data_IF_576214184006
#
_entry.id   IF_576214184006
#
_cell.length_a   1.000
_cell.length_b   1.000
_cell.length_c   1.000
_cell.angle_alpha   90.00
_cell.angle_beta   90.00
_cell.angle_gamma   90.00
#
_symmetry.space_group_name_H-M   'P 1'
#
loop_
_entity.id
_entity.type
_entity.pdbx_description
1 polymer ?
#
# COMPACT_ATOMS: atom_id res chain seq x y z
N UNK A 1 -22.43 13.26 -14.79
CA UNK A 1 -21.59 13.14 -14.06
C UNK A 1 -21.67 11.88 -13.13
N UNK A 2 -21.38 10.73 -13.21
CA UNK A 2 -21.25 9.54 -12.52
C UNK A 2 -20.57 9.62 -11.14
N UNK A 3 -21.37 9.80 -9.83
CA UNK A 3 -20.49 10.13 -8.89
C UNK A 3 -20.42 8.36 -8.56
N UNK A 4 -19.26 8.08 -8.11
CA UNK A 4 -18.57 6.90 -7.56
C UNK A 4 -19.69 6.38 -6.32
N UNK A 5 -20.11 5.31 -7.06
CA UNK A 5 -21.04 4.48 -5.69
C UNK A 5 -20.06 4.12 -4.48
N UNK A 6 -20.74 4.50 -3.08
CA UNK A 6 -20.29 5.09 -1.70
C UNK A 6 -19.01 4.03 -1.60
N UNK A 7 -19.45 2.62 -2.00
CA UNK A 7 -18.39 1.30 -1.82
C UNK A 7 -17.10 1.56 -2.89
N UNK A 8 -17.13 2.18 -3.47
CA UNK A 8 -15.67 2.82 -4.76
C UNK A 8 -15.09 3.79 -3.94
N UNK A 9 -15.56 4.69 -3.27
CA UNK A 9 -14.92 5.47 -2.70
C UNK A 9 -13.67 5.25 -1.65
N UNK A 10 -14.19 3.51 -1.12
CA UNK A 10 -12.50 2.77 -0.55
C UNK A 10 -11.86 2.29 -0.84
N UNK A 11 -11.90 2.17 -2.94
CA UNK A 11 -10.80 1.81 -3.52
C UNK A 11 -9.73 3.13 -3.91
N UNK A 12 -10.26 4.23 -3.20
CA UNK A 12 -9.37 5.40 -3.05
C UNK A 12 -8.91 6.09 -2.08
N UNK A 13 -7.72 6.86 -1.68
CA UNK A 13 -7.80 7.16 -0.18
C UNK A 13 -8.41 8.67 -0.41
N UNK A 14 -8.92 8.82 0.80
CA UNK A 14 -10.23 9.95 0.59
C UNK A 14 -9.01 11.30 0.69
N UNK A 15 -9.87 12.45 0.59
CA UNK A 15 -9.29 13.83 0.12
C UNK A 15 -8.38 14.00 1.35
N UNK A 16 -8.89 13.90 2.90
CA UNK A 16 -7.76 14.09 3.91
C UNK A 16 -6.87 13.51 3.71
N UNK A 17 -6.70 12.15 3.10
CA UNK A 17 -5.51 11.96 3.41
C UNK A 17 -4.47 12.26 2.28
N UNK A 18 -4.67 13.05 1.27
CA UNK A 18 -4.24 13.51 0.02
C UNK A 18 -3.78 15.06 0.91
N UNK A 19 -4.67 15.61 1.23
CA UNK A 19 -4.21 16.64 1.98
C UNK A 19 -3.06 16.55 2.95
N UNK A 20 -2.97 15.61 4.15
CA UNK A 20 -2.36 14.70 5.08
C UNK A 20 -0.94 14.58 4.23
N UNK A 21 -0.84 13.60 3.25
CA UNK A 21 0.32 13.43 2.38
C UNK A 21 0.86 14.99 1.98
N UNK A 22 0.46 15.63 1.05
CA UNK A 22 1.06 16.94 0.78
C UNK A 22 1.47 18.03 1.94
N UNK A 23 0.93 17.45 3.32
CA UNK A 23 1.47 18.38 4.45
C UNK A 23 2.82 17.99 4.83
N UNK A 24 2.50 16.42 4.65
CA UNK A 24 3.91 15.75 4.96
C UNK A 24 5.14 16.34 4.02
N UNK A 25 4.81 15.98 2.97
CA UNK A 25 5.64 16.17 1.60
C UNK A 25 6.29 17.95 1.92
N UNK A 26 5.55 18.88 2.16
CA UNK A 26 6.18 20.55 2.53
C UNK A 26 7.04 20.60 3.34
N UNK A 27 6.40 19.64 4.46
CA UNK A 27 6.93 19.76 5.89
C UNK A 27 8.64 19.05 5.90
N UNK A 28 8.58 17.94 4.67
CA UNK A 28 9.59 17.01 5.00
C UNK A 28 10.94 17.08 3.27
N UNK A 29 10.57 18.11 2.24
CA UNK A 29 11.02 18.32 1.20
C UNK A 29 11.86 18.11 1.20
N UNK A 30 12.88 18.58 2.22
CA UNK A 30 14.40 18.82 2.46
C UNK A 30 15.23 16.92 2.57
N UNK A 31 14.12 16.18 3.06
CA UNK A 31 14.82 14.98 2.97
C UNK A 31 14.54 14.02 1.95
N UNK A 32 14.22 15.05 0.76
CA UNK A 32 14.06 13.94 -0.71
C UNK A 32 15.10 15.02 -1.29
N UNK A 33 16.24 13.90 -1.73
CA UNK A 33 17.38 13.58 -2.39
C UNK A 33 16.72 13.53 -4.06
N UNK A 34 16.34 14.75 -4.97
CA UNK A 34 16.04 14.55 -6.50
C UNK A 34 16.46 13.64 -7.37
N UNK A 35 17.93 13.79 -7.06
CA UNK A 35 18.76 13.03 -7.93
C UNK A 35 18.68 11.03 -7.30
N UNK A 36 18.57 11.19 -5.88
CA UNK A 36 18.39 9.00 -6.09
C UNK A 36 16.84 9.17 -6.20
N UNK A 37 15.85 9.79 -6.45
CA UNK A 37 14.71 9.97 -6.68
C UNK A 37 14.21 9.39 -8.19
N UNK A 38 15.40 10.31 -9.04
CA UNK A 38 15.15 10.39 -10.36
C UNK A 38 15.74 9.40 -11.17
N UNK A 39 17.25 8.76 -10.45
CA UNK A 39 17.62 7.48 -10.72
C UNK A 39 16.88 6.58 -10.28
N UNK A 40 15.94 5.79 -9.05
CA UNK A 40 15.40 4.96 -8.75
C UNK A 40 14.17 4.86 -10.01
N UNK A 41 13.90 6.10 -10.57
CA UNK A 41 12.36 5.76 -11.23
C UNK A 41 12.77 4.75 -12.49
N UNK A 42 13.53 4.44 -12.80
CA UNK A 42 13.95 3.21 -13.64
C UNK A 42 13.48 1.98 -13.23
N UNK A 43 14.10 1.70 -12.21
CA UNK A 43 14.15 0.29 -11.07
C UNK A 43 12.75 -0.01 -10.49
N UNK A 44 12.10 1.44 -10.17
CA UNK A 44 10.60 0.96 -9.98
C UNK A 44 9.81 0.66 -11.12
N UNK A 45 9.90 1.30 -11.97
CA UNK A 45 9.10 0.71 -13.34
C UNK A 45 9.53 0.03 -13.58
N UNK A 46 10.50 -0.74 -13.84
CA UNK A 46 10.58 -2.43 -14.40
C UNK A 46 10.43 -3.52 -13.41
N UNK A 47 10.14 -3.26 -11.67
CA UNK A 47 9.82 -3.66 -10.75
C UNK A 47 8.15 -3.93 -10.80
N UNK A 48 7.48 -2.86 -11.02
CA UNK A 48 6.04 -2.74 -10.78
C UNK A 48 5.87 -3.60 -12.72
N UNK A 49 6.00 -3.14 -13.62
CA UNK A 49 6.08 -3.85 -14.63
C UNK A 49 6.09 -5.54 -14.31
N UNK A 50 7.09 -5.92 -13.70
CA UNK A 50 7.25 -7.36 -13.78
C UNK A 50 6.34 -7.85 -13.01
N UNK A 51 6.05 -6.65 -11.59
CA UNK A 51 5.37 -7.32 -10.68
C UNK A 51 3.29 -7.66 -10.83
N UNK A 52 3.32 -6.53 -11.40
CA UNK A 52 2.18 -6.03 -11.62
C UNK A 52 1.22 -5.41 -13.14
N UNK A 53 1.92 -5.42 -13.98
CA UNK A 53 1.80 -4.93 -15.72
C UNK A 53 1.29 -6.32 -16.16
N UNK A 54 1.61 -7.07 -16.14
CA UNK A 54 0.14 -8.63 -16.59
C UNK A 54 -1.01 -8.36 -15.95
N UNK A 55 -1.23 -7.36 -14.57
CA UNK A 55 -2.40 -7.72 -13.71
C UNK A 55 -3.11 -6.67 -14.75
N UNK A 56 -4.72 -7.63 -15.43
CA UNK A 56 -5.38 -6.95 -15.72
C UNK A 56 -6.70 -7.41 -14.78
N UNK A 57 -8.16 -6.33 -14.88
CA UNK A 57 -9.27 -6.61 -14.70
C UNK A 57 -10.77 -6.01 -15.38
N UNK A 58 -11.11 -6.91 -15.84
CA UNK A 58 -12.00 -6.40 -17.31
C UNK A 58 -13.12 -5.25 -15.99
N UNK A 59 -13.43 -4.55 -17.48
CA UNK A 59 -14.02 -2.75 -16.70
C UNK A 59 -15.67 -3.15 -15.85
N UNK A 60 -16.14 -4.47 -16.02
CA UNK A 60 -17.42 -4.64 -15.10
C UNK A 60 -17.12 -5.84 -14.27
N UNK A 61 -15.68 -5.71 -13.73
CA UNK A 61 -15.43 -6.69 -12.77
C UNK A 61 -15.96 -6.16 -11.38
N UNK A 62 -16.47 -7.16 -10.33
CA UNK A 62 -17.43 -6.95 -9.32
C UNK A 62 -16.09 -6.35 -7.62
N UNK A 63 -16.54 -5.92 -7.02
CA UNK A 63 -15.80 -4.82 -6.40
C UNK A 63 -14.61 -5.45 -5.80
N UNK A 64 -15.49 -6.50 -5.43
CA UNK A 64 -14.21 -7.49 -4.32
C UNK A 64 -12.85 -7.60 -5.57
N UNK A 65 -12.76 -8.11 -6.75
CA UNK A 65 -12.04 -8.04 -8.13
C UNK A 65 -11.20 -6.59 -8.16
N UNK A 66 -12.01 -5.20 -8.20
CA UNK A 66 -11.38 -4.30 -8.10
C UNK A 66 -10.54 -3.58 -6.54
N UNK A 67 -11.19 -4.26 -5.49
CA UNK A 67 -10.37 -4.10 -4.16
C UNK A 67 -8.81 -4.70 -4.18
N UNK A 68 -9.47 -6.18 -4.66
CA UNK A 68 -8.25 -7.20 -4.78
C UNK A 68 -6.99 -6.58 -6.21
N UNK A 69 -7.26 -5.90 -6.83
CA UNK A 69 -6.14 -5.24 -7.69
C UNK A 69 -5.90 -4.13 -7.13
N UNK A 70 -6.57 -2.84 -6.52
CA UNK A 70 -6.34 -2.01 -5.99
C UNK A 70 -5.07 -2.24 -4.91
N UNK A 71 -5.52 -3.12 -3.83
CA UNK A 71 -4.65 -3.45 -2.66
C UNK A 71 -2.98 -4.04 -3.39
N UNK A 72 -3.40 -5.02 -4.19
CA UNK A 72 -1.94 -5.85 -4.69
C UNK A 72 -1.12 -4.73 -5.46
N UNK A 73 -1.73 -3.60 -5.92
CA UNK A 73 -1.28 -2.67 -6.96
C UNK A 73 -0.18 -2.12 -5.45
N UNK A 74 -1.12 -1.23 -4.87
CA UNK A 74 -0.48 -0.99 -3.80
C UNK A 74 1.00 -1.64 -3.04
N UNK A 75 0.51 -2.75 -2.35
CA UNK A 75 1.65 -3.86 -1.76
C UNK A 75 2.56 -3.60 -2.75
N UNK A 76 2.43 -3.85 -4.08
CA UNK A 76 3.41 -3.83 -5.31
C UNK A 76 4.61 -2.48 -5.08
N UNK A 77 3.31 -1.56 -5.26
CA UNK A 77 4.32 -0.08 -4.99
C UNK A 77 5.51 -0.17 -3.88
N UNK A 78 4.72 -0.23 -2.58
CA UNK A 78 5.46 -0.53 -1.45
C UNK A 78 6.65 -1.24 -1.58
N UNK A 79 6.57 -2.66 -2.44
CA UNK A 79 7.41 -3.55 -2.39
C UNK A 79 8.46 -3.01 -3.06
N UNK A 80 8.13 -2.65 -4.52
CA UNK A 80 9.21 -1.72 -5.62
C UNK A 80 9.77 -0.77 -5.00
N UNK A 81 9.37 0.32 -3.82
CA UNK A 81 10.35 0.99 -3.46
C UNK A 81 11.11 0.29 -2.17
N UNK A 82 10.53 -0.36 -1.28
CA UNK A 82 11.16 -0.99 -0.69
C UNK A 82 12.77 -2.01 -1.17
N UNK A 83 12.65 -2.31 -2.59
CA UNK A 83 13.66 -3.65 -2.41
C UNK A 83 14.43 -2.72 -3.43
N UNK A 84 14.33 -1.63 -4.31
CA UNK A 84 14.80 -0.61 -5.20
C UNK A 84 16.55 -0.50 -4.57
N UNK A 85 17.73 -0.56 -5.15
CA UNK A 85 18.79 -0.84 -4.82
C UNK A 85 19.32 0.20 -4.77
N UNK A 86 18.70 1.73 -5.49
CA UNK A 86 19.58 2.83 -5.46
C UNK A 86 18.17 3.80 -4.26
N UNK A 87 17.04 3.13 -3.86
CA UNK A 87 16.45 4.20 -3.15
C UNK A 87 17.44 3.73 -1.53
N UNK A 88 18.03 2.50 -1.50
CA UNK A 88 18.70 1.77 0.10
C UNK A 88 19.22 2.82 -0.27
N UNK A 89 20.21 3.69 -0.66
CA UNK A 89 21.71 4.57 -0.99
C UNK A 89 20.81 6.08 -0.28
N UNK A 90 19.46 6.38 -0.45
CA UNK A 90 18.38 7.51 -0.07
C UNK A 90 17.94 7.17 0.85
N UNK A 91 18.14 6.96 2.17
CA UNK A 91 16.86 6.23 3.07
C UNK A 91 15.98 7.17 3.28
N UNK A 92 16.64 8.02 3.66
CA UNK A 92 15.06 9.48 3.83
C UNK A 92 14.41 9.48 2.56
N UNK A 93 14.65 9.68 1.53
CA UNK A 93 14.09 9.52 0.37
C UNK A 93 12.97 8.72 0.36
N UNK A 94 13.45 7.37 0.49
CA UNK A 94 12.58 6.10 0.66
C UNK A 94 11.36 5.97 1.57
N UNK A 95 11.77 5.84 2.83
CA UNK A 95 11.29 6.05 4.10
C UNK A 95 10.05 7.54 3.92
N UNK A 96 10.57 8.29 3.70
CA UNK A 96 9.22 9.35 2.73
C UNK A 96 7.99 8.43 1.64
N UNK A 97 8.57 8.01 0.66
CA UNK A 97 8.07 7.63 -0.30
C UNK A 97 7.21 6.49 0.15
N UNK A 98 7.79 5.58 0.97
CA UNK A 98 6.87 4.48 1.88
C UNK A 98 5.94 4.86 2.62
N UNK A 99 6.06 6.06 3.54
CA UNK A 99 5.25 6.56 4.43
C UNK A 99 4.01 7.06 3.74
N UNK A 100 4.09 8.02 2.38
CA UNK A 100 3.16 8.17 1.30
C UNK A 100 2.39 6.71 0.92
N UNK A 101 3.07 5.69 1.06
CA UNK A 101 2.30 4.29 0.25
C UNK A 101 1.12 4.21 1.69
N UNK A 102 1.86 4.66 3.08
CA UNK A 102 0.50 4.14 3.80
C UNK A 102 -0.67 5.13 4.42
N UNK A 103 -0.02 6.31 4.15
CA UNK A 103 -1.33 7.86 4.12
C UNK A 103 -2.14 7.36 3.29
N UNK A 104 -1.73 7.42 2.08
CA UNK A 104 -2.39 7.15 0.61
C UNK A 104 -3.01 5.57 0.69
N UNK A 105 -2.92 4.87 1.45
CA UNK A 105 -3.54 3.69 1.23
C UNK A 105 -5.14 3.45 1.31
N UNK A 106 -5.61 3.18 0.61
CA UNK A 106 -7.37 3.21 0.39
C UNK A 106 -7.79 2.38 1.66
N UNK A 107 -8.60 2.52 2.41
CA UNK A 107 -9.78 2.43 3.30
C UNK A 107 -9.81 0.55 3.03
N UNK A 108 -9.98 0.24 1.79
CA UNK A 108 -10.66 -1.12 1.54
C UNK A 108 -9.07 -2.12 1.46
N UNK A 109 -8.09 -1.33 1.75
CA UNK A 109 -7.02 -2.77 2.04
C UNK A 109 -6.49 -2.25 2.96
N UNK A 110 -7.62 -1.58 4.44
CA UNK A 110 -6.86 -1.88 5.71
C UNK A 110 -7.22 -2.66 6.44
N UNK A 111 -7.75 -3.98 6.06
CA UNK A 111 -8.90 -4.83 7.01
C UNK A 111 -7.63 -6.34 6.62
N UNK A 112 -7.09 -6.74 5.69
CA UNK A 112 -6.27 -7.82 5.42
C UNK A 112 -5.12 -8.44 6.51
N UNK A 113 -5.16 -7.69 8.10
CA UNK A 113 -4.07 -8.24 8.84
C UNK A 113 -4.96 -8.97 10.30
N UNK A 114 -6.53 -8.38 10.33
CA UNK A 114 -6.91 -8.63 11.50
C UNK A 114 -7.85 -10.44 11.17
N UNK A 115 -8.04 -10.74 10.71
CA UNK A 115 -8.37 -12.31 10.27
C UNK A 115 -6.99 -13.42 10.98
N UNK A 116 -6.01 -12.83 10.73
CA UNK A 116 -4.70 -14.05 10.88
C UNK A 116 -4.31 -13.68 12.45
N UNK A 117 -4.76 -12.37 13.35
CA UNK A 117 -4.30 -12.33 14.71
C UNK A 117 -5.67 -12.92 15.13
N UNK A 118 -6.82 -13.02 15.11
CA UNK A 118 -8.17 -13.36 15.78
C UNK A 118 -7.80 -14.99 15.61
N UNK A 119 -7.16 -15.69 14.63
CA UNK A 119 -7.20 -17.00 14.71
C UNK A 119 -5.63 -17.34 15.23
N UNK A 120 -5.05 -16.80 15.74
CA UNK A 120 -3.77 -16.82 16.31
C UNK A 120 -4.18 -16.86 18.26
N UNK A 121 -5.01 -16.01 18.44
CA UNK A 121 -5.59 -15.42 19.78
C UNK A 121 -6.78 -16.91 20.22
N UNK A 122 -7.52 -17.35 18.98
CA UNK A 122 -8.55 -18.29 18.91
C UNK A 122 -7.95 -19.80 19.71
N UNK A 123 -6.59 -19.99 18.69
CA UNK A 123 -5.61 -21.39 18.91
C UNK A 123 -5.04 -21.02 19.95
N UNK A 124 -4.13 -20.10 20.60
CA UNK A 124 -3.76 -20.15 21.82
C UNK A 124 -4.54 -20.26 23.02
N UNK A 125 -5.71 -19.90 23.11
CA UNK A 125 -7.46 -20.20 23.97
C UNK A 125 -7.43 -21.58 24.04
N UNK A 126 -7.62 -22.30 23.07
CA UNK A 126 -7.87 -23.90 23.06
C UNK A 126 -6.78 -24.19 23.22
N UNK A 127 -5.75 -24.07 23.18
CA UNK A 127 -4.07 -25.22 24.05
C UNK A 127 -3.91 -24.59 25.54
N UNK A 128 -4.86 -23.53 26.03
CA UNK A 128 -4.61 -23.27 27.15
C UNK A 128 -5.79 -23.94 27.85
N UNK A 129 -7.02 -24.40 27.98
CA UNK A 129 -7.77 -25.10 27.89
C UNK A 129 -7.70 -26.90 28.12
N UNK A 130 -7.48 -26.88 26.98
CA UNK A 130 -6.74 -28.58 27.44
C UNK A 130 -5.66 -29.14 27.98
N UNK A 131 -5.05 -28.21 28.53
CA UNK A 131 -4.41 -28.12 29.26
C UNK A 131 -4.24 -28.01 31.12
N UNK A 132 -5.64 -27.63 31.42
CA UNK A 132 -5.99 -27.70 32.89
C UNK A 132 -7.16 -28.40 33.17
N UNK A 133 -7.45 -29.70 32.44
CA UNK A 133 -8.29 -30.56 32.50
C UNK A 133 -6.90 -32.27 32.29
#
# INVERSE_FOLDING_TARGET
MNCLLDDFKKLTAPTTAYIEAFDDFCKNINVLNVTCYQESTIGIRQCLSKNFGSYQIATNSSFDDKKTFACKGLETVVRCHSHNTVLKTCPGTRDMLLKYSEILKPPACGAMMIISSIMLLVLSMMLFVSTVY
#
